data_IF_893606146879
#
_entry.id   IF_893606146879
#
_cell.length_a   1.000
_cell.length_b   1.000
_cell.length_c   1.000
_cell.angle_alpha   90.00
_cell.angle_beta   90.00
_cell.angle_gamma   90.00
#
_symmetry.space_group_name_H-M   'P 1'
#
loop_
_entity.id
_entity.type
_entity.pdbx_description
1 polymer ?
#
# COMPACT_ATOMS: atom_id res chain seq x y z
N UNK A 1 13.10 -9.12 -4.17
CA UNK A 1 12.52 -7.97 -3.36
C UNK A 1 13.81 -7.36 -2.52
N UNK A 2 13.57 -6.15 -2.11
CA UNK A 2 14.54 -5.16 -1.82
C UNK A 2 15.15 -6.06 0.09
N UNK A 3 16.18 -6.36 -0.28
CA UNK A 3 16.54 -7.46 1.14
C UNK A 3 16.71 -6.80 2.09
N UNK A 4 15.95 -5.36 2.33
CA UNK A 4 16.21 -4.61 3.77
C UNK A 4 14.47 -4.70 4.41
N UNK A 5 13.79 -5.39 4.37
CA UNK A 5 12.82 -6.07 5.39
C UNK A 5 12.53 -7.29 5.41
N UNK A 6 12.31 -7.63 7.18
CA UNK A 6 12.41 -8.94 7.14
C UNK A 6 10.79 -9.44 5.98
N UNK A 7 11.28 -11.00 6.39
CA UNK A 7 10.29 -11.69 5.96
C UNK A 7 8.76 -11.82 6.16
N UNK A 8 8.92 -11.83 7.53
CA UNK A 8 8.47 -11.88 9.12
C UNK A 8 6.98 -10.76 8.53
N UNK A 9 7.99 -9.67 8.61
CA UNK A 9 7.07 -7.99 8.27
C UNK A 9 6.44 -7.82 6.73
N UNK A 10 6.72 -8.53 5.75
CA UNK A 10 6.32 -9.14 4.23
C UNK A 10 5.38 -10.09 4.46
N UNK A 11 5.16 -10.76 5.42
CA UNK A 11 3.93 -11.93 5.57
C UNK A 11 2.69 -10.97 6.36
N UNK A 12 3.21 -10.37 7.27
CA UNK A 12 2.04 -9.68 8.09
C UNK A 12 1.09 -8.96 7.63
N UNK A 13 1.92 -8.11 6.21
CA UNK A 13 1.02 -6.75 5.28
C UNK A 13 0.52 -7.65 4.48
N UNK A 14 0.90 -9.07 3.89
CA UNK A 14 0.44 -9.57 3.26
C UNK A 14 -1.47 -10.26 3.70
N UNK A 15 -1.37 -10.44 5.10
CA UNK A 15 -2.52 -10.57 5.85
C UNK A 15 -3.23 -9.73 5.54
N UNK A 16 -2.50 -8.35 6.42
CA UNK A 16 -3.51 -7.48 6.02
C UNK A 16 -3.91 -7.29 4.88
N UNK A 17 -3.48 -7.14 3.32
CA UNK A 17 -3.53 -6.58 2.50
C UNK A 17 -4.47 -7.73 1.97
N UNK A 18 -4.40 -8.45 2.22
CA UNK A 18 -5.88 -10.00 1.39
C UNK A 18 -7.04 -9.93 2.62
N UNK A 19 -7.08 -9.13 3.75
CA UNK A 19 -7.78 -8.90 4.09
C UNK A 19 -8.93 -7.68 3.56
N UNK A 20 -8.14 -6.68 2.95
CA UNK A 20 -8.55 -5.72 2.73
C UNK A 20 -9.01 -6.01 1.21
N UNK A 21 -8.35 -6.54 0.29
CA UNK A 21 -8.63 -7.02 -1.07
C UNK A 21 -9.76 -8.21 -1.00
N UNK A 22 -10.78 -8.31 -0.09
CA UNK A 22 -11.48 -9.27 -0.15
C UNK A 22 -11.13 -10.55 -0.53
N UNK A 23 -9.91 -11.13 -0.19
CA UNK A 23 -9.49 -12.41 -0.33
C UNK A 23 -10.06 -13.10 1.14
N UNK A 24 -10.26 -14.91 0.79
CA UNK A 24 -11.13 -15.68 1.64
C UNK A 24 -9.97 -16.62 3.08
N UNK A 25 -10.00 -15.70 3.71
CA UNK A 25 -9.09 -16.00 5.21
C UNK A 25 -9.77 -16.94 6.17
N UNK A 26 -10.98 -16.89 6.01
CA UNK A 26 -12.03 -17.41 7.19
C UNK A 26 -11.52 -16.55 8.98
N UNK A 27 -11.07 -16.77 9.20
CA UNK A 27 -10.52 -16.58 10.69
C UNK A 27 -9.01 -16.04 10.29
N UNK A 28 -8.89 -14.58 10.35
CA UNK A 28 -7.31 -13.83 10.05
C UNK A 28 -6.52 -13.98 11.46
N UNK A 29 -7.30 -14.20 12.47
CA UNK A 29 -6.32 -14.79 13.73
C UNK A 29 -5.68 -15.98 13.92
N UNK A 30 -6.20 -16.94 12.83
CA UNK A 30 -5.48 -18.17 12.22
C UNK A 30 -4.12 -18.20 11.50
N UNK A 31 -3.85 -17.20 10.80
CA UNK A 31 -2.73 -16.32 9.91
C UNK A 31 -1.72 -15.66 10.77
N UNK A 32 -2.36 -14.97 11.80
CA UNK A 32 -1.57 -14.31 12.56
C UNK A 32 -1.00 -15.46 13.80
N UNK A 33 -1.31 -16.25 14.15
CA UNK A 33 -1.47 -17.22 14.80
C UNK A 33 0.11 -18.40 14.47
N UNK A 34 -0.10 -18.65 12.95
CA UNK A 34 1.01 -19.24 12.04
C UNK A 34 2.04 -18.31 11.70
N UNK A 35 2.05 -17.42 11.76
CA UNK A 35 3.11 -15.71 11.29
C UNK A 35 3.88 -16.43 12.94
N UNK A 36 2.65 -16.16 14.24
CA UNK A 36 3.74 -15.78 15.00
C UNK A 36 4.65 -17.76 15.48
N UNK A 37 3.84 -18.29 14.95
CA UNK A 37 4.78 -19.64 15.12
C UNK A 37 6.14 -20.00 14.49
N UNK A 38 6.15 -19.39 12.93
CA UNK A 38 7.05 -19.17 11.89
C UNK A 38 7.95 -18.77 12.10
N UNK A 39 7.94 -17.71 13.29
CA UNK A 39 9.00 -16.66 13.78
C UNK A 39 10.14 -15.82 12.92
N UNK A 40 10.77 -16.41 12.65
CA UNK A 40 12.24 -16.28 11.49
C UNK A 40 12.91 -16.83 10.65
N UNK A 41 11.75 -17.78 10.68
CA UNK A 41 12.03 -19.54 9.80
C UNK A 41 11.51 -19.38 8.55
N UNK A 42 12.40 -18.65 7.25
CA UNK A 42 12.10 -18.92 6.40
C UNK A 42 11.69 -19.46 5.08
N UNK A 43 11.74 -20.96 5.24
CA UNK A 43 11.19 -21.74 4.48
C UNK A 43 9.53 -21.72 5.10
N UNK A 44 9.09 -21.57 6.11
CA UNK A 44 7.81 -21.73 6.90
C UNK A 44 7.40 -20.34 6.36
N UNK A 45 8.11 -19.33 6.38
CA UNK A 45 7.65 -17.92 6.35
C UNK A 45 6.84 -18.03 4.67
N UNK A 46 7.82 -18.44 3.94
CA UNK A 46 7.60 -18.31 2.11
C UNK A 46 6.66 -19.72 2.00
N UNK A 47 6.30 -20.28 2.54
CA UNK A 47 5.16 -21.31 2.27
C UNK A 47 4.20 -20.83 2.74
N UNK A 48 3.92 -20.03 4.17
CA UNK A 48 2.59 -19.55 4.38
C UNK A 48 1.96 -18.08 3.15
N UNK A 49 3.56 -17.34 3.00
CA UNK A 49 3.14 -16.35 1.75
C UNK A 49 2.59 -17.43 0.82
N UNK A 50 2.98 -18.08 -0.16
CA UNK A 50 2.15 -18.94 -0.95
C UNK A 50 1.15 -19.31 -0.42
N UNK A 51 0.53 -19.97 0.37
CA UNK A 51 -0.86 -20.19 0.94
C UNK A 51 -1.48 -19.02 1.49
N UNK A 52 -1.42 -17.40 1.46
CA UNK A 52 -2.26 -16.51 1.50
C UNK A 52 -1.97 -15.52 0.08
N UNK A 53 -1.07 -16.11 -1.27
CA UNK A 53 -1.42 -15.96 -2.42
C UNK A 53 -2.21 -16.48 -3.44
N UNK A 54 -1.93 -18.05 -2.83
CA UNK A 54 -3.41 -18.64 -3.73
C UNK A 54 -4.63 -19.09 -3.32
N UNK A 55 -4.92 -17.98 -1.76
CA UNK A 55 -6.20 -17.40 -1.43
C UNK A 55 -7.29 -17.41 -2.35
N UNK A 56 -8.90 -17.78 -2.75
CA UNK A 56 -9.69 -17.72 -3.78
C UNK A 56 -9.67 -16.29 -2.82
N UNK A 57 -10.61 -15.71 -4.04
CA UNK A 57 -11.50 -13.95 -3.32
C UNK A 57 -12.78 -14.65 -2.94
N UNK A 58 -13.53 -13.98 -2.13
CA UNK A 58 -14.81 -13.62 -1.55
C UNK A 58 -15.62 -13.34 -2.05
N UNK A 59 -16.65 -14.08 -2.46
CA UNK A 59 -18.10 -14.49 -3.33
C UNK A 59 -19.14 -13.58 -2.68
N UNK A 60 -18.79 -12.48 -1.57
CA UNK A 60 -19.66 -11.71 -0.67
C UNK A 60 -19.04 -10.60 -0.92
N UNK A 61 -18.00 -9.98 -1.82
CA UNK A 61 -17.60 -8.82 -1.74
C UNK A 61 -19.05 -7.89 -2.41
N UNK A 62 -19.42 -6.55 -1.68
CA UNK A 62 -20.02 -5.90 -2.42
C UNK A 62 -19.70 -5.08 -3.30
N UNK A 63 -17.92 -4.69 -3.76
CA UNK A 63 -17.67 -4.73 -4.60
C UNK A 63 -16.93 -4.96 -6.40
N UNK A 64 -17.67 -4.55 -7.36
CA UNK A 64 -17.02 -5.53 -8.41
C UNK A 64 -15.37 -4.82 -8.75
N UNK A 65 -14.39 -5.22 -8.93
CA UNK A 65 -13.25 -4.12 -8.69
C UNK A 65 -12.33 -4.92 -10.65
N UNK A 66 -12.84 -4.65 -11.29
CA UNK A 66 -12.11 -5.25 -12.75
C UNK A 66 -10.78 -4.37 -13.03
N UNK A 67 -10.14 -5.20 -13.53
CA UNK A 67 -8.93 -4.94 -14.18
C UNK A 67 -9.04 -3.65 -15.73
N UNK A 68 -10.11 -4.50 -16.26
CA UNK A 68 -10.08 -3.88 -17.67
C UNK A 68 -11.07 -2.92 -17.78
N UNK A 69 -9.90 -2.02 -18.54
CA UNK A 69 -10.67 -0.32 -18.74
C UNK A 69 -11.86 -0.27 -19.00
N UNK A 70 -12.67 -1.22 -19.68
CA UNK A 70 -14.08 -1.15 -20.48
C UNK A 70 -15.14 -1.08 -19.18
N UNK A 71 -14.46 -2.78 -18.21
CA UNK A 71 -15.31 -2.81 -16.93
C UNK A 71 -15.29 -1.59 -16.22
N UNK A 72 -14.42 -1.15 -15.84
CA UNK A 72 -14.08 -0.23 -15.10
C UNK A 72 -14.91 1.16 -15.52
N UNK A 73 -14.69 1.49 -17.11
CA UNK A 73 -15.67 2.85 -17.12
C UNK A 73 -17.37 2.01 -17.37
N UNK A 74 -17.46 0.76 -16.86
CA UNK A 74 -18.98 0.69 -16.64
C UNK A 74 -19.40 0.86 -15.68
N UNK A 75 -18.36 0.15 -14.38
CA UNK A 75 -19.08 0.32 -12.71
C UNK A 75 -19.10 1.84 -12.29
N UNK A 76 -17.80 2.18 -13.06
CA UNK A 76 -17.26 3.93 -12.51
C UNK A 76 -18.91 4.97 -12.32
N UNK A 77 -19.02 5.43 -11.64
CA UNK A 77 -20.08 6.53 -11.75
C UNK A 77 -20.01 7.39 -12.66
N UNK A 78 -20.54 8.54 -12.96
CA UNK A 78 -20.81 9.00 -14.37
C UNK A 78 -20.05 9.96 -13.77
N UNK A 79 -19.09 10.67 -14.94
CA UNK A 79 -17.83 11.48 -14.74
C UNK A 79 -18.06 12.79 -13.87
N UNK A 80 -17.48 13.13 -13.06
CA UNK A 80 -17.89 14.50 -12.44
C UNK A 80 -17.06 15.47 -13.21
N UNK A 81 -18.24 16.49 -14.32
CA UNK A 81 -17.56 17.76 -14.85
C UNK A 81 -16.56 18.49 -13.89
N UNK A 82 -15.16 18.78 -13.89
CA UNK A 82 -14.21 19.63 -13.24
C UNK A 82 -14.63 21.16 -13.93
N UNK A 83 -13.95 21.97 -12.77
CA UNK A 83 -14.21 23.50 -13.71
C UNK A 83 -12.92 23.28 -14.57
N UNK A 84 -13.21 24.13 -15.79
CA UNK A 84 -12.17 24.25 -16.85
C UNK A 84 -10.84 24.81 -16.05
N UNK A 85 -9.69 24.35 -16.46
CA UNK A 85 -8.28 25.15 -16.29
C UNK A 85 -8.14 26.48 -17.20
N UNK A 86 -8.45 27.45 -16.17
CA UNK A 86 -8.67 28.69 -16.44
C UNK A 86 -6.79 29.41 -17.03
N UNK A 87 -5.96 28.49 -16.32
CA UNK A 87 -4.74 29.22 -16.44
C UNK A 87 -4.10 28.84 -17.85
N UNK A 88 -3.37 30.01 -18.53
CA UNK A 88 -2.26 29.53 -19.93
C UNK A 88 -1.43 28.34 -19.40
N UNK A 89 -0.97 28.18 -20.53
CA UNK A 89 0.17 27.20 -20.65
C UNK A 89 1.31 27.68 -19.66
N UNK A 90 1.91 29.17 -19.65
CA UNK A 90 2.80 29.19 -18.92
C UNK A 90 2.82 29.37 -17.82
N UNK A 91 1.75 29.84 -17.08
CA UNK A 91 1.21 29.61 -15.29
C UNK A 91 0.85 28.18 -14.94
N UNK A 92 0.14 27.21 -15.90
CA UNK A 92 0.29 25.94 -16.07
C UNK A 92 1.48 25.05 -15.68
N UNK A 93 2.46 25.72 -16.19
CA UNK A 93 3.94 25.06 -16.49
C UNK A 93 4.82 25.33 -15.24
N UNK A 94 4.68 27.07 -14.53
CA UNK A 94 5.26 27.51 -13.42
C UNK A 94 4.65 26.56 -12.27
N UNK A 95 3.35 26.92 -12.16
CA UNK A 95 2.74 26.10 -11.13
C UNK A 95 3.46 24.59 -10.92
N UNK A 96 3.48 23.89 -12.16
CA UNK A 96 3.85 22.49 -12.03
C UNK A 96 5.14 22.18 -11.50
N UNK A 97 6.06 23.32 -12.16
CA UNK A 97 7.60 22.84 -11.94
C UNK A 97 7.49 23.35 -10.65
N UNK A 98 7.58 24.39 -10.07
CA UNK A 98 7.54 24.57 -8.56
C UNK A 98 6.89 23.70 -7.56
N UNK A 99 5.78 23.15 -8.19
CA UNK A 99 4.59 22.05 -7.32
C UNK A 99 6.26 20.58 -7.40
N UNK A 100 6.81 20.59 -8.61
CA UNK A 100 7.86 19.38 -8.30
C UNK A 100 9.24 19.62 -7.50
N UNK A 101 10.13 21.04 -7.74
CA UNK A 101 10.37 21.50 -7.57
C UNK A 101 10.61 21.86 -5.47
N UNK A 102 9.54 22.26 -5.08
CA UNK A 102 9.16 21.89 -3.70
C UNK A 102 9.07 20.86 -3.24
N UNK A 103 8.75 19.60 -4.00
CA UNK A 103 8.63 18.51 -3.52
C UNK A 103 10.31 17.61 -3.53
N UNK A 104 11.08 17.69 -4.49
CA UNK A 104 12.36 17.71 -4.46
C UNK A 104 13.03 18.66 -3.22
N UNK A 105 13.03 19.33 -2.86
CA UNK A 105 13.36 20.20 -2.29
C UNK A 105 12.80 20.15 -0.06
N UNK A 106 11.23 19.39 -0.39
CA UNK A 106 10.68 19.23 1.51
C UNK A 106 11.25 17.52 1.30
N UNK A 107 11.16 17.01 -0.07
CA UNK A 107 12.00 15.44 0.40
C UNK A 107 13.34 15.67 0.88
N UNK A 108 14.15 16.17 0.15
CA UNK A 108 15.71 16.66 0.81
C UNK A 108 15.99 17.38 1.95
N UNK A 109 15.19 18.54 2.27
CA UNK A 109 14.85 18.93 3.58
C UNK A 109 14.39 17.92 4.51
N UNK A 110 13.40 17.02 4.40
CA UNK A 110 12.66 16.40 5.56
C UNK A 110 13.75 14.92 5.45
N UNK A 111 14.61 14.59 5.01
CA UNK A 111 15.52 13.30 5.19
C UNK A 111 16.74 13.47 6.41
N UNK A 112 16.80 14.41 6.78
CA UNK A 112 17.57 14.84 8.23
C UNK A 112 16.49 14.73 9.24
N UNK A 113 15.55 14.96 9.19
CA UNK A 113 14.50 15.15 10.69
C UNK A 113 13.27 13.57 10.56
N UNK A 114 12.93 13.25 9.64
CA UNK A 114 12.41 12.15 9.71
C UNK A 114 12.75 10.93 10.64
N UNK A 115 14.04 11.02 11.29
CA UNK A 115 14.38 9.75 12.26
C UNK A 115 13.82 10.59 13.71
N UNK A 116 13.57 12.00 13.71
CA UNK A 116 13.27 12.36 15.14
C UNK A 116 11.60 12.46 15.04
N UNK A 117 10.89 11.91 14.17
CA UNK A 117 9.36 11.91 13.98
C UNK A 117 8.90 10.92 14.99
N UNK A 118 9.28 9.23 15.14
CA UNK A 118 9.14 8.53 15.26
C UNK A 118 8.67 8.50 16.82
N UNK A 119 7.91 7.54 17.46
CA UNK A 119 7.92 7.52 18.99
C UNK A 119 9.36 7.50 19.48
N UNK A 120 9.35 8.56 21.06
CA UNK A 120 10.58 8.33 21.45
C UNK A 120 11.40 8.96 20.15
N UNK A 121 10.98 9.64 19.86
CA UNK A 121 12.08 11.17 19.19
C UNK A 121 12.28 10.26 18.14
N UNK A 122 12.11 9.44 17.33
CA UNK A 122 12.84 8.39 17.13
C UNK A 122 14.61 7.49 17.30
N UNK A 123 14.55 7.67 18.80
CA UNK A 123 15.37 7.54 19.40
C UNK A 123 14.65 6.27 19.53
N UNK A 124 15.66 4.62 19.31
CA UNK A 124 14.71 3.34 19.50
C UNK A 124 15.47 3.56 21.58
N UNK A 125 14.07 3.13 22.30
CA UNK A 125 14.00 3.07 23.13
C UNK A 125 14.81 1.94 23.64
N UNK A 126 16.11 1.69 24.32
CA UNK A 126 16.12 1.16 25.49
C UNK A 126 15.90 1.15 26.46
#
# INVERSE_FOLDING_TARGET
MAGWEPLSKLVHHEIQLATEDGRDLGNPQTWQDKLCNAGEDEDALNQLMDQLLALPERNDDPFDEPSELDAIKRLRPAGISLPPCTLSDEHLYDRLYGAWLGRCCGCALGKPVEPFMGKHNGLSSR
#
